data_IF_038766837887
#
_entry.id   IF_038766837887
#
_cell.length_a   1.000
_cell.length_b   1.000
_cell.length_c   1.000
_cell.angle_alpha   90.00
_cell.angle_beta   90.00
_cell.angle_gamma   90.00
#
_symmetry.space_group_name_H-M   'P 1'
#
loop_
_entity.id
_entity.type
_entity.pdbx_description
1 polymer ?
#
# COMPACT_ATOMS: atom_id res chain seq x y z
N UNK A 1 -37.59 -15.90 -25.15
CA UNK A 1 -37.58 -15.30 -24.06
C UNK A 1 -36.12 -15.73 -23.12
N UNK A 2 -35.36 -15.22 -22.98
CA UNK A 2 -33.92 -15.78 -22.17
C UNK A 2 -34.66 -16.12 -20.66
N UNK A 3 -34.72 -17.09 -20.09
CA UNK A 3 -34.80 -17.58 -19.09
C UNK A 3 -33.75 -16.98 -18.18
N UNK A 4 -33.95 -15.97 -16.69
CA UNK A 4 -32.62 -15.74 -16.23
C UNK A 4 -32.61 -16.55 -14.83
N UNK A 5 -31.28 -17.75 -14.67
CA UNK A 5 -31.12 -18.78 -14.35
C UNK A 5 -30.56 -17.21 -12.76
N UNK A 6 -31.50 -17.36 -12.32
CA UNK A 6 -31.01 -17.10 -10.34
C UNK A 6 -30.30 -18.03 -9.43
N UNK A 7 -29.03 -17.91 -9.71
CA UNK A 7 -27.86 -18.58 -8.91
C UNK A 7 -27.29 -17.89 -7.82
N UNK A 8 -27.47 -18.73 -6.48
CA UNK A 8 -26.78 -17.68 -5.36
C UNK A 8 -25.24 -18.59 -5.46
N UNK A 9 -24.23 -17.62 -5.13
CA UNK A 9 -22.75 -18.10 -5.20
C UNK A 9 -22.22 -17.13 -3.48
N UNK A 10 -21.30 -17.93 -2.84
CA UNK A 10 -20.62 -17.19 -2.40
C UNK A 10 -19.23 -16.80 -2.48
N UNK A 11 -18.56 -15.27 -2.08
CA UNK A 11 -17.69 -14.72 -2.69
C UNK A 11 -17.30 -13.74 -1.20
N UNK A 12 -15.52 -14.51 -1.32
CA UNK A 12 -14.97 -13.88 -0.37
C UNK A 12 -13.55 -12.85 -0.56
N UNK A 13 -13.45 -11.56 0.57
CA UNK A 13 -12.92 -10.61 -0.08
C UNK A 13 -11.91 -10.56 1.72
N UNK A 14 -10.84 -10.31 2.02
CA UNK A 14 -10.43 -10.31 3.00
C UNK A 14 -9.70 -8.55 3.08
N UNK A 15 -9.48 -8.48 4.41
CA UNK A 15 -8.67 -7.10 4.75
C UNK A 15 -7.20 -7.46 5.70
N UNK A 16 -6.10 -6.33 5.74
CA UNK A 16 -5.47 -5.94 6.65
C UNK A 16 -5.14 -4.47 6.94
N UNK A 17 -4.87 -4.50 8.50
CA UNK A 17 -4.67 -2.74 9.14
C UNK A 17 -3.90 -2.44 8.27
N UNK A 18 -3.33 -1.26 8.75
CA UNK A 18 -2.01 -0.20 8.34
C UNK A 18 -0.76 -0.66 9.31
N UNK A 19 -1.44 -1.35 10.62
CA UNK A 19 -0.09 -1.78 11.04
C UNK A 19 0.14 -3.03 10.81
N UNK A 20 -0.05 -3.58 9.92
CA UNK A 20 0.17 -5.27 9.09
C UNK A 20 1.81 -5.16 8.54
N UNK A 21 2.84 -6.19 8.71
CA UNK A 21 4.21 -5.33 8.13
C UNK A 21 4.25 -5.42 6.81
N UNK A 22 3.60 -6.10 5.70
CA UNK A 22 3.36 -5.60 4.34
C UNK A 22 2.84 -4.23 3.94
N UNK A 23 1.99 -4.00 4.81
CA UNK A 23 1.26 -2.77 5.16
C UNK A 23 2.14 -1.22 5.42
N UNK A 24 3.16 -1.36 6.49
CA UNK A 24 4.16 -0.57 6.90
C UNK A 24 5.32 -0.74 5.86
N UNK A 25 5.80 -1.75 4.69
CA UNK A 25 6.95 -1.56 3.80
C UNK A 25 6.10 -1.16 2.76
N UNK A 26 4.86 -1.00 2.45
CA UNK A 26 3.88 -0.50 0.80
C UNK A 26 3.69 1.14 1.64
N UNK A 27 3.89 1.71 2.44
CA UNK A 27 3.76 2.89 3.42
C UNK A 27 5.25 3.59 3.23
N UNK A 28 6.15 2.50 3.87
CA UNK A 28 7.62 3.40 3.78
C UNK A 28 8.01 3.82 2.54
N UNK A 29 7.55 2.44 1.17
CA UNK A 29 7.98 2.63 -0.42
C UNK A 29 7.19 3.82 -0.67
N UNK A 30 6.17 4.20 -0.58
CA UNK A 30 5.29 5.48 -0.65
C UNK A 30 5.75 6.60 -0.11
N UNK A 31 6.72 6.35 1.05
CA UNK A 31 7.06 7.83 1.66
C UNK A 31 8.34 7.84 1.16
N UNK A 32 8.93 7.10 0.78
CA UNK A 32 10.50 7.44 0.26
C UNK A 32 9.77 8.17 -1.71
N UNK A 33 9.51 7.39 -2.28
CA UNK A 33 8.95 7.80 -3.95
C UNK A 33 7.98 9.33 -3.67
N UNK A 34 7.02 9.48 -2.76
CA UNK A 34 6.65 10.93 -2.33
C UNK A 34 7.98 11.72 -1.96
N UNK A 35 8.46 11.29 -1.29
CA UNK A 35 10.11 12.14 -1.03
C UNK A 35 10.93 12.57 -2.12
N UNK A 36 11.12 11.87 -2.77
CA UNK A 36 12.04 12.18 -4.59
C UNK A 36 10.96 12.60 -5.37
N UNK A 37 9.81 12.73 -5.35
CA UNK A 37 8.86 13.37 -6.00
C UNK A 37 8.84 14.66 -6.00
N UNK A 38 8.68 15.00 -4.84
CA UNK A 38 8.36 16.53 -4.23
C UNK A 38 8.82 17.56 -4.85
N UNK A 39 10.36 16.70 -4.81
CA UNK A 39 11.17 18.44 -5.44
C UNK A 39 12.26 17.78 -6.95
N UNK A 40 12.12 16.51 -7.16
CA UNK A 40 12.38 16.43 -8.63
C UNK A 40 11.52 15.14 -9.11
N UNK A 41 10.75 16.18 -9.74
CA UNK A 41 9.17 15.79 -10.55
C UNK A 41 9.63 14.30 -11.95
N UNK A 42 11.11 14.47 -11.88
CA UNK A 42 11.89 13.30 -12.82
C UNK A 42 12.14 12.11 -12.08
N UNK A 43 12.09 11.92 -10.64
CA UNK A 43 13.02 11.08 -10.05
C UNK A 43 12.51 9.60 -10.97
N UNK A 44 13.44 8.57 -11.05
CA UNK A 44 12.42 7.32 -11.11
C UNK A 44 13.28 6.36 -10.11
N UNK A 45 12.20 5.90 -9.21
CA UNK A 45 11.86 5.31 -8.42
C UNK A 45 11.33 4.00 -8.57
N UNK A 46 12.32 2.68 -8.11
CA UNK A 46 11.51 1.50 -7.85
C UNK A 46 12.36 1.17 -6.51
N UNK A 47 11.43 1.65 -5.30
CA UNK A 47 11.57 1.63 -3.87
C UNK A 47 11.48 0.19 -3.64
N UNK A 48 11.93 -0.55 -2.46
CA UNK A 48 11.70 -1.54 -2.17
C UNK A 48 11.86 -1.64 -0.69
N UNK A 49 10.73 -2.22 0.39
CA UNK A 49 10.96 -2.23 1.92
C UNK A 49 10.37 -3.57 2.27
N UNK A 50 11.45 -4.18 3.33
CA UNK A 50 11.14 -5.20 3.91
C UNK A 50 11.66 -4.95 5.45
N UNK A 51 10.47 -5.44 6.28
CA UNK A 51 11.03 -5.41 7.29
C UNK A 51 10.99 -6.79 8.52
N UNK A 52 11.23 -6.67 9.61
CA UNK A 52 11.32 -7.93 10.42
C UNK A 52 11.83 -6.94 11.31
N UNK A 53 11.51 -7.99 12.96
CA UNK A 53 12.01 -8.06 14.26
C UNK A 53 13.14 -6.58 14.40
N UNK A 54 12.34 -5.66 15.00
CA UNK A 54 13.89 -4.50 15.31
C UNK A 54 14.41 -4.43 13.83
N UNK A 55 14.24 -3.99 12.78
CA UNK A 55 14.46 -3.96 11.61
C UNK A 55 13.29 -3.74 10.21
N UNK A 56 13.88 -2.36 9.43
CA UNK A 56 13.77 -1.76 8.50
C UNK A 56 15.07 -1.69 7.09
N UNK A 57 14.72 -2.73 6.42
CA UNK A 57 15.07 -2.33 5.16
C UNK A 57 14.41 -1.71 3.81
N UNK A 58 15.46 -0.74 3.68
CA UNK A 58 14.82 -0.16 2.18
C UNK A 58 15.95 -0.89 1.32
N UNK A 59 15.36 -1.13 -0.28
CA UNK A 59 16.32 -1.04 -1.24
C UNK A 59 16.11 -1.39 -2.33
N UNK A 60 16.64 -1.11 -3.34
CA UNK A 60 15.96 -0.86 -4.63
C UNK A 60 16.83 0.08 -5.72
N UNK A 61 16.22 0.30 -6.68
CA UNK A 61 16.97 1.69 -7.80
C UNK A 61 16.27 3.35 -7.31
N UNK A 62 17.03 3.84 -6.78
CA UNK A 62 16.43 5.22 -7.22
C UNK A 62 17.58 6.51 -8.05
N UNK A 63 17.00 7.10 -9.12
CA UNK A 63 17.62 8.01 -9.34
C UNK A 63 17.54 9.40 -9.59
N UNK A 64 18.09 10.36 -8.47
CA UNK A 64 16.67 11.34 -7.97
C UNK A 64 18.26 12.54 -7.75
N UNK A 65 17.74 13.73 -8.15
CA UNK A 65 18.66 14.86 -8.12
C UNK A 65 18.53 15.40 -6.09
N UNK A 66 17.73 14.99 -6.05
CA UNK A 66 17.40 14.93 -4.49
C UNK A 66 18.28 14.16 -3.17
N UNK A 67 18.71 14.79 -2.04
CA UNK A 67 19.23 14.43 -1.17
C UNK A 67 18.03 13.93 -0.09
N UNK A 68 17.66 12.76 -0.12
CA UNK A 68 16.76 11.82 0.68
C UNK A 68 17.36 11.43 2.20
N UNK A 69 16.80 11.67 2.63
CA UNK A 69 17.04 11.43 4.36
C UNK A 69 16.09 9.82 4.40
N UNK A 70 16.78 8.80 4.11
CA UNK A 70 15.88 7.98 3.78
C UNK A 70 15.94 6.95 5.61
N UNK A 71 16.70 7.22 6.50
CA UNK A 71 16.36 6.77 7.26
C UNK A 71 15.37 7.74 8.61
N UNK A 72 15.42 8.97 8.53
CA UNK A 72 14.21 9.79 8.88
C UNK A 72 12.78 9.33 8.12
N UNK A 73 12.38 9.18 7.32
CA UNK A 73 11.25 9.25 6.36
C UNK A 73 11.07 7.56 6.91
N UNK A 74 11.92 6.47 6.75
CA UNK A 74 11.07 5.44 7.35
C UNK A 74 10.74 5.52 9.10
N UNK A 75 11.16 6.31 10.05
CA UNK A 75 11.07 6.48 11.23
C UNK A 75 9.75 7.14 11.25
N UNK A 76 9.94 8.06 10.75
CA UNK A 76 8.70 9.01 10.56
C UNK A 76 7.12 8.41 10.47
N UNK A 77 7.40 7.64 8.91
CA UNK A 77 6.58 6.65 8.64
C UNK A 77 5.65 5.96 9.63
N UNK A 78 6.97 4.74 10.21
CA UNK A 78 6.70 4.04 11.11
C UNK A 78 6.27 4.68 12.48
N UNK A 79 6.83 5.49 12.87
CA UNK A 79 5.74 6.31 14.49
C UNK A 79 4.42 7.20 14.17
N UNK A 80 4.45 7.07 12.99
CA UNK A 80 3.00 7.81 12.35
C UNK A 80 1.97 6.83 12.20
N UNK A 81 2.24 5.44 11.91
CA UNK A 81 1.51 3.89 12.16
C UNK A 81 0.70 3.89 13.06
N UNK A 82 1.89 4.21 14.41
CA UNK A 82 1.55 4.08 15.99
C UNK A 82 3.23 3.32 16.46
N UNK A 83 3.72 2.54 15.44
CA UNK A 83 5.04 1.85 15.98
C UNK A 83 6.03 2.63 17.22
N UNK A 84 6.09 2.79 18.59
CA UNK A 84 6.42 3.77 19.19
C UNK A 84 7.06 3.32 20.51
N UNK A 85 7.10 1.73 20.28
CA UNK A 85 7.99 0.91 21.35
C UNK A 85 7.71 -0.57 21.00
N UNK A 86 9.22 -1.29 21.52
CA UNK A 86 8.89 -2.53 21.21
C UNK A 86 8.00 -3.60 21.52
N UNK A 87 7.03 -2.91 22.80
CA UNK A 87 5.72 -3.62 23.00
C UNK A 87 4.60 -3.75 21.80
N UNK A 88 4.42 -2.67 21.48
CA UNK A 88 3.82 -2.85 19.87
C UNK A 88 4.67 -3.17 18.97
N UNK A 89 5.71 -4.21 18.88
CA UNK A 89 5.95 -5.06 17.46
C UNK A 89 7.23 -4.34 17.17
N UNK A 90 7.49 -2.73 17.18
CA UNK A 90 8.53 -2.52 16.82
C UNK A 90 8.60 -1.17 17.00
N UNK A 91 9.54 -0.51 17.24
CA UNK A 91 9.87 0.81 17.98
C UNK A 91 10.65 1.83 16.50
N UNK A 92 9.99 2.91 15.95
CA UNK A 92 10.43 3.71 15.40
C UNK A 92 11.73 4.79 15.53
N UNK A 93 11.75 4.62 17.18
CA UNK A 93 13.15 5.59 17.36
C UNK A 93 14.39 4.54 17.75
N UNK A 94 14.23 2.86 17.92
CA UNK A 94 15.79 2.04 18.21
C UNK A 94 15.53 1.23 17.55
N UNK A 95 14.87 1.13 16.66
CA UNK A 95 14.71 -0.24 15.28
C UNK A 95 16.02 0.15 14.15
N UNK A 96 16.99 -0.51 13.44
CA UNK A 96 17.78 -1.09 13.04
C UNK A 96 17.04 -0.36 11.44
N UNK A 97 17.61 0.66 10.69
CA UNK A 97 17.18 1.09 9.58
C UNK A 97 18.75 0.57 8.68
N UNK A 98 18.24 -0.28 7.68
CA UNK A 98 19.28 -0.61 6.83
C UNK A 98 18.66 0.33 5.14
N UNK A 99 19.89 1.22 4.99
CA UNK A 99 19.50 1.61 3.65
C UNK A 99 20.57 1.09 2.95
N UNK A 100 20.06 0.36 1.46
CA UNK A 100 20.77 -0.38 0.67
C UNK A 100 20.17 0.17 -0.70
N UNK A 101 19.97 1.20 -1.25
CA UNK A 101 20.04 1.84 -2.82
C UNK A 101 20.81 2.16 -3.73
N UNK A 102 20.72 1.81 -4.77
CA UNK A 102 21.38 1.40 -5.71
C UNK A 102 21.00 2.65 -6.89
N UNK A 103 21.67 3.47 -8.19
CA UNK A 103 21.25 4.14 -8.75
C UNK A 103 21.01 2.95 -9.92
N UNK A 104 19.81 3.73 -10.70
CA UNK A 104 19.15 2.75 -11.56
C UNK A 104 20.14 1.97 -12.71
N UNK A 105 20.37 1.05 -13.39
CA UNK A 105 21.44 0.31 -14.38
C UNK A 105 20.90 0.90 -15.50
N UNK A 106 21.88 1.47 -16.62
CA UNK A 106 21.82 2.03 -17.77
C UNK A 106 20.75 1.54 -19.14
N UNK A 107 21.05 0.04 -18.89
CA UNK A 107 20.49 -0.72 -19.52
C UNK A 107 18.67 -0.54 -19.45
N UNK A 108 18.71 -0.52 -18.37
CA UNK A 108 16.96 -0.31 -18.11
C UNK A 108 16.48 1.17 -18.15
N UNK A 109 17.45 1.83 -17.92
CA UNK A 109 16.59 3.57 -18.07
C UNK A 109 17.27 3.46 -19.18
N UNK A 110 17.81 3.30 -20.21
CA UNK A 110 17.69 3.51 -22.04
C UNK A 110 16.08 2.03 -22.26
N UNK A 111 15.89 1.02 -21.59
CA UNK A 111 14.76 0.72 -21.97
C UNK A 111 13.89 1.33 -21.74
N UNK A 112 13.33 1.90 -20.58
CA UNK A 112 12.24 2.94 -20.01
C UNK A 112 11.88 4.37 -20.54
N UNK A 113 13.16 5.13 -21.01
CA UNK A 113 12.87 6.24 -21.36
C UNK A 113 12.88 6.23 -22.75
N UNK A 114 13.49 5.27 -23.81
CA UNK A 114 13.70 5.65 -24.95
C UNK A 114 11.87 5.89 -25.82
N UNK A 115 11.17 5.64 -25.44
CA UNK A 115 9.69 5.68 -25.99
C UNK A 115 8.88 6.51 -25.43
N UNK A 116 8.92 7.73 -24.66
CA UNK A 116 7.99 8.80 -24.65
C UNK A 116 8.04 9.87 -25.15
N UNK A 117 7.17 10.10 -25.60
CA UNK A 117 6.29 11.36 -26.36
C UNK A 117 5.61 12.07 -25.26
N UNK A 118 5.47 12.82 -24.82
CA UNK A 118 5.33 13.78 -23.45
C UNK A 118 4.34 14.85 -23.64
N UNK A 119 3.27 14.07 -23.06
CA UNK A 119 1.92 14.11 -23.12
C UNK A 119 1.80 15.58 -21.78
N UNK A 120 1.40 16.85 -20.74
CA UNK A 120 1.61 17.13 -20.38
C UNK A 120 -0.26 17.45 -19.94
N UNK A 121 -0.48 16.08 -18.32
CA UNK A 121 -1.93 16.42 -17.92
C UNK A 121 -1.56 16.31 -16.20
N UNK A 122 -2.02 17.47 -15.59
CA UNK A 122 -1.94 17.59 -14.60
C UNK A 122 -2.82 16.60 -13.29
N UNK A 123 -2.43 15.78 -12.50
CA UNK A 123 -3.04 15.02 -11.59
C UNK A 123 -3.72 15.56 -10.62
N UNK A 124 -5.10 15.70 -10.11
CA UNK A 124 -5.63 16.22 -9.14
C UNK A 124 -5.13 15.90 -7.73
N UNK A 125 -5.12 16.05 -6.51
CA UNK A 125 -5.13 15.99 -5.05
C UNK A 125 -5.57 15.21 -4.39
N UNK A 126 -5.19 14.23 -4.34
CA UNK A 126 -6.37 13.04 -3.32
C UNK A 126 -5.84 12.87 -1.78
N UNK A 127 -7.02 13.80 -1.12
CA UNK A 127 -6.84 13.58 0.33
C UNK A 127 -8.67 13.38 0.95
N UNK A 128 -8.14 12.65 2.18
CA UNK A 128 -9.43 12.37 3.29
C UNK A 128 -10.32 11.42 3.08
N UNK A 129 -9.93 10.03 3.81
CA UNK A 129 -10.55 8.84 4.02
C UNK A 129 -9.86 8.21 5.02
N UNK A 130 -8.28 8.18 5.14
CA UNK A 130 -7.43 7.33 5.88
C UNK A 130 -7.33 7.95 7.33
N UNK A 131 -7.86 8.93 7.59
CA UNK A 131 -7.55 9.71 9.14
C UNK A 131 -8.48 8.80 10.20
N UNK A 132 -9.50 7.77 10.16
CA UNK A 132 -10.67 7.69 11.37
C UNK A 132 -10.06 6.40 11.77
N UNK A 133 -9.38 5.17 11.29
CA UNK A 133 -9.01 4.04 12.01
C UNK A 133 -8.06 4.39 12.63
N UNK A 134 -6.99 5.03 12.55
CA UNK A 134 -5.70 5.22 13.86
C UNK A 134 -6.48 6.56 15.21
N UNK A 135 -7.21 6.68 14.43
CA UNK A 135 -8.08 7.47 15.81
C UNK A 135 -8.30 6.61 17.13
N UNK A 136 -8.96 5.38 16.56
CA UNK A 136 -9.44 4.02 17.37
C UNK A 136 -8.47 3.54 18.04
N UNK A 137 -7.17 3.79 17.98
CA UNK A 137 -6.02 3.08 18.64
C UNK A 137 -5.92 3.96 20.00
N UNK A 138 -6.53 5.66 19.66
CA UNK A 138 -6.29 6.75 20.79
C UNK A 138 -7.33 6.73 21.52
N UNK A 139 -8.59 6.35 21.51
CA UNK A 139 -9.55 6.15 21.93
C UNK A 139 -10.60 5.08 22.61
N UNK A 140 -10.15 4.20 22.90
CA UNK A 140 -10.20 2.43 23.17
C UNK A 140 -11.31 1.84 22.79
N UNK A 141 -12.24 3.00 22.28
CA UNK A 141 -13.96 2.49 21.94
C UNK A 141 -13.81 2.06 20.49
N UNK A 142 -14.20 0.93 20.08
CA UNK A 142 -14.65 1.01 18.99
C UNK A 142 -15.73 0.70 18.54
N UNK A 143 -16.37 1.87 17.87
CA UNK A 143 -17.61 1.66 16.93
C UNK A 143 -17.46 0.96 16.05
N UNK A 144 -17.54 -0.58 16.27
CA UNK A 144 -17.91 -1.54 15.11
C UNK A 144 -18.91 -0.72 14.35
N UNK A 145 -18.07 -0.52 13.05
CA UNK A 145 -18.90 -0.26 11.75
C UNK A 145 -19.69 -1.08 11.67
N UNK A 146 -21.07 -1.24 11.75
CA UNK A 146 -22.30 -1.91 11.75
C UNK A 146 -22.68 -2.25 9.81
N UNK A 147 -22.37 -3.19 9.84
CA UNK A 147 -23.01 -3.28 8.08
C UNK A 147 -24.29 -2.82 8.16
N UNK A 148 -24.85 -2.52 6.89
CA UNK A 148 -26.39 -1.96 6.62
C UNK A 148 -26.93 -3.22 6.88
N UNK A 149 -27.68 -3.05 7.57
CA UNK A 149 -28.28 -4.04 8.07
C UNK A 149 -29.68 -4.53 7.12
N UNK A 150 -30.16 -4.18 5.83
CA UNK A 150 -30.43 -5.28 5.06
C UNK A 150 -29.93 -6.42 4.48
N UNK A 151 -28.04 -6.20 4.66
CA UNK A 151 -27.42 -7.20 4.49
C UNK A 151 -27.09 -8.84 5.36
N UNK A 152 -27.84 -8.50 6.75
CA UNK A 152 -27.73 -8.74 7.84
C UNK A 152 -28.65 -9.55 8.37
N UNK A 153 -28.49 -10.97 8.48
CA UNK A 153 -29.95 -11.63 9.13
C UNK A 153 -29.46 -12.63 10.04
N UNK A 154 -30.28 -13.68 10.88
CA UNK A 154 -30.09 -14.37 11.79
C UNK A 154 -29.31 -15.76 11.48
N UNK A 155 -28.61 -16.04 10.48
CA UNK A 155 -27.93 -16.88 9.56
C UNK A 155 -26.50 -16.29 9.52
N UNK A 156 -26.40 -15.00 9.62
CA UNK A 156 -24.74 -14.90 9.41
C UNK A 156 -23.64 -14.76 10.41
N UNK A 157 -22.69 -15.09 9.96
CA UNK A 157 -21.54 -15.40 10.88
C UNK A 157 -20.71 -14.91 11.10
N UNK A 158 -20.36 -14.63 12.29
CA UNK A 158 -19.40 -13.54 12.89
C UNK A 158 -18.11 -13.94 13.31
N UNK A 159 -17.29 -14.22 13.17
CA UNK A 159 -15.80 -14.88 13.31
C UNK A 159 -14.92 -13.51 14.22
N UNK A 160 -14.74 -13.46 14.99
CA UNK A 160 -14.55 -12.12 16.07
C UNK A 160 -13.11 -12.46 16.68
N UNK A 161 -12.23 -12.59 16.72
CA UNK A 161 -10.87 -13.04 16.96
C UNK A 161 -11.10 -14.92 17.29
N UNK A 162 -11.48 -15.48 15.78
CA UNK A 162 -11.52 -17.18 16.45
C UNK A 162 -9.76 -17.78 16.75
N UNK A 163 -9.23 -17.27 16.80
CA UNK A 163 -7.76 -17.47 16.84
C UNK A 163 -7.43 -16.81 18.38
N UNK A 164 -8.15 -16.00 19.19
CA UNK A 164 -8.08 -15.78 20.45
C UNK A 164 -7.06 -14.61 20.18
N UNK A 165 -6.48 -13.74 21.50
CA UNK A 165 -5.82 -12.52 21.28
C UNK A 165 -4.85 -13.00 21.20
N UNK A 166 -3.74 -13.03 20.01
CA UNK A 166 -2.54 -13.41 19.67
C UNK A 166 -1.87 -12.15 19.20
N UNK A 167 -0.65 -11.85 19.79
CA UNK A 167 0.78 -11.76 19.43
C UNK A 167 1.01 -11.44 18.32
N UNK A 168 0.24 -11.54 16.81
CA UNK A 168 1.17 -12.24 15.79
C UNK A 168 2.44 -11.45 15.52
N UNK A 169 3.65 -12.04 15.14
CA UNK A 169 4.89 -11.62 14.90
C UNK A 169 4.74 -12.58 13.44
N UNK A 170 4.57 -12.15 12.58
CA UNK A 170 4.78 -12.81 10.80
C UNK A 170 5.94 -12.17 10.49
N UNK A 171 6.90 -13.11 10.03
CA UNK A 171 8.29 -12.89 9.34
C UNK A 171 7.25 -13.38 8.15
N UNK A 172 7.48 -12.48 7.04
CA UNK A 172 7.61 -12.77 5.68
C UNK A 172 8.03 -11.43 4.74
N UNK A 173 8.61 -11.79 3.77
CA UNK A 173 9.03 -10.91 2.81
C UNK A 173 8.01 -11.05 1.60
N UNK A 174 7.20 -10.29 1.07
CA UNK A 174 6.32 -9.90 0.09
C UNK A 174 5.83 -8.52 -0.64
N UNK A 175 6.36 -8.68 -1.74
CA UNK A 175 6.06 -6.78 -2.86
C UNK A 175 4.58 -7.13 -2.88
N UNK A 176 4.05 -6.22 -1.82
CA UNK A 176 2.53 -6.13 -2.01
C UNK A 176 2.01 -5.52 -2.80
N UNK A 177 0.87 -6.28 -3.77
CA UNK A 177 0.28 -6.19 -4.99
C UNK A 177 -0.91 -4.78 -4.81
N UNK A 178 -0.81 -4.38 -3.67
CA UNK A 178 -2.15 -3.55 -3.09
C UNK A 178 -1.52 -1.84 -3.85
N UNK A 179 -2.96 -1.12 -3.97
CA UNK A 179 -3.30 0.36 -4.22
C UNK A 179 -3.10 0.81 -2.94
N UNK A 180 -2.78 1.88 -3.08
CA UNK A 180 -4.07 2.95 -1.90
C UNK A 180 -4.97 2.88 -0.98
N UNK A 181 -5.37 3.66 -0.01
CA UNK A 181 -5.98 3.67 1.02
C UNK A 181 -7.41 3.62 1.09
N UNK A 182 -7.90 3.53 -0.18
CA UNK A 182 -9.40 4.15 0.00
C UNK A 182 -10.06 3.14 -1.49
N UNK A 183 -9.88 2.10 -1.61
CA UNK A 183 -10.79 1.14 -2.61
C UNK A 183 -11.57 0.05 -2.19
N UNK A 184 -13.06 -0.12 -2.43
CA UNK A 184 -13.36 -1.26 -1.93
C UNK A 184 -12.95 -2.78 -2.63
N UNK A 185 -11.91 -3.16 -1.89
CA UNK A 185 -11.16 -4.56 -2.20
C UNK A 185 -12.30 -5.90 -2.98
N UNK A 186 -13.30 -5.24 -2.71
CA UNK A 186 -13.91 -6.17 -3.68
C UNK A 186 -14.25 -6.26 -5.31
N UNK A 187 -14.02 -5.23 -5.64
CA UNK A 187 -13.49 -5.13 -7.27
C UNK A 187 -12.27 -5.58 -7.56
N UNK A 188 -11.28 -6.12 -6.82
CA UNK A 188 -9.94 -6.83 -7.13
C UNK A 188 -9.93 -8.66 -6.97
N UNK A 189 -10.42 -8.68 -6.32
CA UNK A 189 -11.09 -10.27 -6.30
C UNK A 189 -11.91 -10.64 -7.19
N UNK A 190 -12.67 -10.03 -7.88
CA UNK A 190 -13.82 -10.05 -8.74
C UNK A 190 -13.35 -10.23 -10.37
N UNK A 191 -12.11 -9.55 -10.47
CA UNK A 191 -11.24 -9.56 -11.68
C UNK A 191 -10.02 -9.44 -12.16
N UNK A 192 -9.07 -9.41 -12.67
CA UNK A 192 -7.76 -10.02 -13.29
C UNK A 192 -6.57 -9.55 -12.67
N UNK A 193 -5.54 -10.11 -12.38
CA UNK A 193 -4.25 -9.27 -11.56
C UNK A 193 -3.26 -9.21 -13.04
N UNK A 194 -2.77 -8.26 -13.08
CA UNK A 194 -1.27 -8.41 -13.76
C UNK A 194 -0.29 -8.97 -13.39
N UNK A 195 0.03 -8.91 -11.75
CA UNK A 195 0.88 -9.23 -11.11
C UNK A 195 1.65 -8.04 -10.93
N UNK A 196 1.96 -6.48 -10.71
CA UNK A 196 2.89 -5.37 -10.65
C UNK A 196 2.44 -5.10 -9.69
N UNK A 197 3.48 -5.08 -8.53
CA UNK A 197 2.67 -4.00 -7.31
C UNK A 197 2.84 -2.58 -7.35
N UNK A 198 2.36 -1.95 -6.87
CA UNK A 198 2.31 0.08 -6.78
C UNK A 198 3.27 0.70 -6.36
N UNK A 199 3.50 0.40 -4.71
CA UNK A 199 3.97 1.08 -3.58
C UNK A 199 5.84 1.27 -3.91
N UNK A 200 6.09 2.41 -3.96
CA UNK A 200 7.77 2.48 -4.12
C UNK A 200 7.77 2.95 -5.95
N UNK A 201 7.05 2.47 -6.84
CA UNK A 201 7.47 2.52 -8.20
C UNK A 201 6.61 3.92 -8.64
N UNK A 202 7.70 5.02 -9.63
CA UNK A 202 7.32 5.84 -10.13
C UNK A 202 6.30 6.01 -11.34
N UNK A 203 5.69 7.05 -11.34
CA UNK A 203 4.50 7.06 -12.69
C UNK A 203 5.20 6.40 -14.11
N UNK A 204 6.53 6.44 -14.55
CA UNK A 204 6.61 5.92 -15.67
C UNK A 204 6.03 4.09 -15.99
N UNK A 205 6.21 3.68 -14.32
CA UNK A 205 6.59 2.09 -13.95
C UNK A 205 4.96 1.60 -14.81
N UNK A 206 4.57 0.83 -15.61
CA UNK A 206 3.44 0.61 -16.61
C UNK A 206 2.47 -0.12 -15.36
N UNK A 207 3.39 -0.62 -14.32
CA UNK A 207 2.49 -1.99 -13.57
C UNK A 207 1.39 -0.77 -13.13
N UNK A 208 1.94 0.41 -12.24
CA UNK A 208 1.16 1.63 -11.40
C UNK A 208 0.14 2.26 -11.94
N UNK A 209 1.05 3.16 -13.85
CA UNK A 209 0.44 4.40 -14.40
C UNK A 209 -0.54 3.52 -15.19
N UNK A 210 -0.58 2.44 -16.21
CA UNK A 210 -1.31 1.38 -16.19
C UNK A 210 -2.43 1.22 -15.52
N UNK A 211 -2.20 0.13 -14.83
CA UNK A 211 -3.43 0.12 -13.61
C UNK A 211 -3.95 1.41 -13.56
N UNK A 212 -3.75 2.37 -12.98
CA UNK A 212 -4.33 3.57 -12.95
C UNK A 212 -5.91 3.97 -13.62
N UNK A 213 -5.16 4.16 -15.12
CA UNK A 213 -5.69 4.43 -16.54
C UNK A 213 -6.91 3.68 -16.99
N UNK A 214 -6.16 2.38 -16.88
CA UNK A 214 -7.37 1.07 -17.09
C UNK A 214 -8.86 1.29 -16.08
N UNK A 215 -8.19 1.54 -14.81
CA UNK A 215 -9.09 1.79 -13.86
C UNK A 215 -9.60 3.12 -14.33
N UNK A 216 -10.09 4.23 -14.65
CA UNK A 216 -10.29 5.29 -15.02
C UNK A 216 -10.92 4.77 -16.09
N UNK A 217 -10.50 4.28 -17.32
CA UNK A 217 -11.82 3.77 -18.69
C UNK A 217 -12.89 3.36 -17.79
N UNK A 218 -12.57 2.33 -16.90
CA UNK A 218 -13.74 1.07 -16.30
C UNK A 218 -14.41 2.12 -15.90
N UNK A 219 -14.17 3.22 -14.93
CA UNK A 219 -15.15 3.76 -14.02
C UNK A 219 -16.07 4.88 -14.85
N UNK A 220 -15.53 5.27 -15.81
CA UNK A 220 -16.53 6.37 -16.82
C UNK A 220 -17.02 5.80 -17.52
N UNK A 221 -17.52 4.15 -17.79
CA UNK A 221 -18.80 3.60 -18.37
C UNK A 221 -19.54 2.94 -17.23
#
# INVERSE_FOLDING_TARGET
>A
MRERIWGTFLFTSESVNEDHPDKICDKVSYAILDACLEQDVKSKVACETCTKTNMVMVFGDITTNRKVDYDKIVRDTCRGIGFTSADVGLDADNCNVLVNIEQQSPDIAQEVHSHLRRDRRKSEPMTKLGAKLTEIRKDRTCPLLKPDTKYLDDKTIFHLNPYGIGSLLVNFMEMSDSPMKNYNRYQWWLSAHGGGAFSGKDPIKVDRSGAYIVRQSCKMW
#
